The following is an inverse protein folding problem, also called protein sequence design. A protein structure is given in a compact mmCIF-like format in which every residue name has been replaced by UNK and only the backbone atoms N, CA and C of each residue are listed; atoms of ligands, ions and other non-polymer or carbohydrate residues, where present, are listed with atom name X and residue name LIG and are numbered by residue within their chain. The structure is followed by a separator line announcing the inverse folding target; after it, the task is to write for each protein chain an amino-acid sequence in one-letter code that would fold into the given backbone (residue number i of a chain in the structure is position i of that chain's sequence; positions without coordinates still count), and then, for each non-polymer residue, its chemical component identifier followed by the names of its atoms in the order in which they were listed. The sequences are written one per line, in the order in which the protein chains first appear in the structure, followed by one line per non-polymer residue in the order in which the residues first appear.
data_IF_315168814165
#
_entry.id   IF_315168814165
#
_cell.length_a   1.000
_cell.length_b   1.000
_cell.length_c   1.000
_cell.angle_alpha   90.00
_cell.angle_beta   90.00
_cell.angle_gamma   90.00
#
_symmetry.space_group_name_H-M   'P 1'
#
loop_
_entity.id
_entity.type
_entity.pdbx_description
1 polymer ?
#
# COMPACT_ATOMS: atom_id res chain seq x y z
N UNK A 1 25.33 7.18 0.93
CA UNK A 1 24.06 8.34 1.67
C UNK A 1 23.23 7.64 0.80
N UNK A 2 23.79 6.89 -0.82
CA UNK A 2 22.22 6.22 -1.59
C UNK A 2 21.57 4.85 -1.23
N UNK A 3 22.47 4.21 -0.56
CA UNK A 3 22.13 2.59 0.36
C UNK A 3 20.93 3.05 1.34
N UNK A 4 21.25 4.15 1.97
CA UNK A 4 20.53 4.23 3.23
C UNK A 4 19.11 4.94 2.86
N UNK A 5 19.14 5.93 1.71
CA UNK A 5 17.69 5.98 1.02
C UNK A 5 17.17 4.97 0.55
N UNK A 6 17.57 3.83 -0.01
CA UNK A 6 16.81 2.63 -0.22
C UNK A 6 16.42 1.85 0.75
N UNK A 7 17.26 1.83 1.67
CA UNK A 7 16.69 0.72 2.97
C UNK A 7 15.52 1.77 3.48
N UNK A 8 15.89 2.80 3.80
CA UNK A 8 14.72 3.45 4.48
C UNK A 8 13.22 3.45 3.53
N UNK A 9 13.51 3.85 2.62
CA UNK A 9 12.28 3.70 1.30
C UNK A 9 11.32 2.14 1.36
N UNK A 10 12.02 1.37 1.78
CA UNK A 10 11.87 0.02 1.55
C UNK A 10 11.65 -0.39 3.04
N UNK A 11 11.84 0.43 3.95
CA UNK A 11 11.22 -0.24 5.27
C UNK A 11 9.79 0.47 5.21
N UNK A 12 9.41 1.70 5.17
CA UNK A 12 8.32 2.54 4.70
C UNK A 12 7.12 2.01 4.03
N UNK A 13 7.91 1.14 2.78
CA UNK A 13 6.95 0.21 2.19
C UNK A 13 6.34 -0.54 2.56
N UNK A 14 7.82 -1.38 3.72
CA UNK A 14 7.10 -2.83 4.01
C UNK A 14 6.47 -2.32 6.00
N UNK A 15 6.56 -1.19 6.71
CA UNK A 15 5.55 -0.58 7.31
C UNK A 15 4.58 -0.43 6.75
N UNK A 16 4.08 0.68 5.84
CA UNK A 16 3.17 1.17 4.87
C UNK A 16 2.10 -1.13 5.42
N UNK A 17 2.63 -1.75 4.42
CA UNK A 17 2.10 -2.56 4.10
C UNK A 17 1.53 -3.87 4.78
N UNK A 18 2.30 -3.79 6.27
CA UNK A 18 1.78 -4.50 7.58
C UNK A 18 0.85 -3.97 8.21
N UNK A 19 1.18 -2.70 8.25
CA UNK A 19 -0.29 -1.75 9.20
C UNK A 19 -1.37 -2.19 8.62
N UNK A 20 -1.52 -2.19 6.95
CA UNK A 20 -2.32 -2.63 5.94
C UNK A 20 -3.34 -3.78 6.56
N UNK A 21 -2.10 -4.91 6.40
CA UNK A 21 -2.97 -6.53 7.05
C UNK A 21 -3.17 -6.11 8.79
N UNK A 22 -3.03 -5.14 9.36
CA UNK A 22 -3.74 -4.76 10.60
C UNK A 22 -5.57 -3.82 10.43
N UNK A 23 -5.45 -4.16 9.44
CA UNK A 23 -7.08 -3.19 8.80
C UNK A 23 -7.65 -4.17 8.28
N UNK A 24 -7.40 -5.20 7.44
CA UNK A 24 -7.92 -6.43 6.71
C UNK A 24 -8.37 -7.36 8.01
N UNK A 25 -7.08 -7.98 8.37
CA UNK A 25 -7.13 -9.05 8.88
C UNK A 25 -8.61 -9.11 10.01
N UNK A 26 -8.67 -10.63 10.00
CA UNK A 26 -9.79 -10.60 11.01
C UNK A 26 -9.45 -10.60 12.65
N UNK A 27 -10.07 -9.79 13.63
CA UNK A 27 -9.78 -10.17 14.85
C UNK A 27 -10.16 -11.65 15.48
N UNK A 28 -9.45 -11.77 15.92
CA UNK A 28 -9.66 -12.78 17.43
C UNK A 28 -9.11 -12.21 18.46
N UNK A 29 -10.34 -11.32 19.06
CA UNK A 29 -9.82 -11.00 20.35
C UNK A 29 -9.30 -9.44 20.25
N UNK A 30 -8.24 -9.76 21.40
CA UNK A 30 -7.18 -8.63 21.38
C UNK A 30 -5.59 -8.23 19.78
N UNK A 31 -6.67 -8.03 18.61
CA UNK A 31 -5.67 -7.99 17.40
C UNK A 31 -5.69 -6.11 17.73
N UNK A 32 -5.18 -5.73 16.49
CA UNK A 32 -4.82 -4.14 16.11
C UNK A 32 -6.02 -3.84 15.70
N UNK A 33 -6.91 -2.42 16.71
CA UNK A 33 -8.16 -1.90 16.26
C UNK A 33 -7.89 -1.58 15.00
N UNK A 34 -8.82 -1.40 14.31
CA UNK A 34 -8.96 -0.75 13.12
C UNK A 34 -8.67 0.38 12.98
N UNK A 35 -8.91 1.37 14.34
CA UNK A 35 -8.29 2.96 14.33
C UNK A 35 -6.88 3.01 14.76
N UNK A 36 -6.38 2.39 15.01
CA UNK A 36 -5.03 1.96 14.92
C UNK A 36 -4.02 2.11 14.03
N UNK A 37 -4.70 0.76 13.02
CA UNK A 37 -4.25 0.35 12.70
C UNK A 37 -4.15 1.14 10.78
N UNK A 38 -5.37 2.15 11.03
CA UNK A 38 -5.60 3.20 9.79
C UNK A 38 -5.04 4.10 10.09
N UNK A 39 -4.31 4.65 11.36
CA UNK A 39 -3.39 5.61 11.98
C UNK A 39 -2.39 5.24 11.55
N UNK A 40 -1.65 4.60 11.92
CA UNK A 40 -0.29 3.99 11.52
C UNK A 40 -0.05 4.02 9.82
N UNK A 41 -1.14 3.27 8.85
CA UNK A 41 -0.90 2.90 7.95
C UNK A 41 -1.01 4.53 7.13
N UNK A 42 -1.65 5.01 7.43
CA UNK A 42 -1.54 6.85 7.21
C UNK A 42 -0.16 7.26 7.16
N UNK A 43 0.50 7.15 8.56
CA UNK A 43 1.37 7.97 8.26
C UNK A 43 2.62 7.53 7.85
N UNK A 44 2.60 6.32 7.82
CA UNK A 44 3.90 5.47 6.78
C UNK A 44 3.49 5.51 5.53
N UNK A 45 2.36 5.59 4.80
CA UNK A 45 1.94 5.65 3.53
C UNK A 45 2.17 7.36 2.63
N UNK A 46 2.10 8.09 4.03
CA UNK A 46 2.60 9.93 3.42
C UNK A 46 4.22 9.92 3.50
N UNK A 47 5.02 9.11 4.91
CA UNK A 47 6.47 9.07 5.04
C UNK A 47 6.97 8.48 3.60
N UNK A 48 6.05 7.14 3.23
CA UNK A 48 6.63 6.58 2.14
C UNK A 48 6.62 7.52 0.83
N UNK A 49 5.41 7.83 0.71
CA UNK A 49 5.59 9.33 -1.04
C UNK A 49 6.44 10.14 -0.55
N UNK A 50 6.74 10.86 0.90
CA UNK A 50 7.66 11.89 0.63
C UNK A 50 9.18 10.91 0.57
N UNK A 51 9.83 9.99 0.95
CA UNK A 51 10.67 9.35 0.57
C UNK A 51 11.20 8.62 -0.93
N UNK A 52 9.93 8.76 -1.20
CA UNK A 52 9.69 7.93 -2.86
C UNK A 52 10.15 9.14 -3.57
N UNK A 53 10.14 10.78 -3.08
CA UNK A 53 10.18 11.85 -3.92
C UNK A 53 11.84 11.90 -3.90
N UNK A 54 11.64 11.64 -2.62
CA UNK A 54 13.58 11.90 -2.17
C UNK A 54 14.24 11.35 -2.71
N UNK A 55 14.11 9.36 -2.89
CA UNK A 55 14.81 8.78 -3.59
C UNK A 55 14.96 9.35 -5.26
N UNK A 56 14.26 9.05 -5.87
CA UNK A 56 13.31 9.43 -7.47
C UNK A 56 14.24 8.35 -7.84
N UNK A 57 13.88 7.39 -8.16
CA UNK A 57 15.05 6.06 -8.49
C UNK A 57 13.51 4.97 -9.41
N UNK A 58 13.51 5.11 -10.78
CA UNK A 58 13.23 3.82 -11.08
C UNK A 58 12.61 2.78 -10.87
N UNK A 59 13.56 1.98 -10.88
CA UNK A 59 13.94 0.25 -10.64
C UNK A 59 13.12 0.19 -9.24
N UNK A 60 13.06 1.23 -8.34
CA UNK A 60 12.62 0.76 -6.58
C UNK A 60 11.26 1.11 -6.98
N UNK A 61 11.15 2.32 -7.69
CA UNK A 61 9.33 2.69 -8.27
C UNK A 61 8.56 1.46 -8.69
N UNK A 62 9.40 0.74 -9.35
CA UNK A 62 8.32 -0.25 -10.26
C UNK A 62 8.31 -1.27 -9.07
N UNK A 63 9.44 -1.67 -8.12
CA UNK A 63 9.15 -3.15 -7.56
C UNK A 63 8.29 -2.53 -6.62
N UNK A 64 8.12 -1.28 -5.61
CA UNK A 64 7.19 -1.11 -5.09
C UNK A 64 5.57 -1.07 -5.52
N UNK A 65 5.50 -0.64 -7.06
CA UNK A 65 4.50 -0.64 -7.39
C UNK A 65 3.67 -2.32 -7.60
N UNK A 66 4.90 -2.75 -8.05
CA UNK A 66 4.34 -4.03 -8.08
C UNK A 66 3.67 -4.99 -7.02
N UNK A 67 4.53 -4.41 -5.46
CA UNK A 67 4.22 -5.09 -4.56
C UNK A 67 3.03 -4.63 -4.17
N UNK A 68 2.59 -2.97 -4.36
CA UNK A 68 1.56 -2.65 -3.76
C UNK A 68 0.09 -3.01 -4.31
N UNK A 69 0.20 -3.10 -5.76
CA UNK A 69 -0.77 -3.42 -6.79
C UNK A 69 -1.33 -5.30 -6.50
N UNK A 70 -0.24 -6.10 -6.27
CA UNK A 70 -0.42 -7.44 -5.73
C UNK A 70 -1.40 -7.08 -3.88
N UNK A 71 -0.85 -6.35 -3.42
CA UNK A 71 -1.26 -6.09 -1.78
C UNK A 71 -3.24 -5.89 -1.97
N UNK A 72 -3.04 -4.73 -3.08
CA UNK A 72 -4.34 -4.38 -3.55
C UNK A 72 -5.44 -5.26 -3.78
N UNK A 73 -4.75 -5.89 -4.79
CA UNK A 73 -5.62 -7.10 -5.35
C UNK A 73 -6.29 -7.82 -4.49
N UNK A 74 -4.87 -8.63 -3.50
CA UNK A 74 -5.15 -9.82 -2.34
C UNK A 74 -6.12 -9.54 -1.69
N UNK A 75 -6.21 -7.99 -0.98
CA UNK A 75 -6.56 -7.71 0.06
C UNK A 75 -8.25 -7.41 0.04
N UNK A 76 -8.39 -7.49 -1.47
CA UNK A 76 -10.12 -7.53 -2.14
C UNK A 76 -10.44 -8.96 -1.77
N UNK A 77 -9.90 -9.74 -2.55
CA UNK A 77 -9.88 -11.24 -2.19
C UNK A 77 -9.84 -11.70 -1.09
N UNK A 78 -8.80 -11.66 -0.40
CA UNK A 78 -9.53 -12.26 1.03
C UNK A 78 -9.91 -11.58 2.17
N UNK A 79 -10.54 -10.07 1.96
CA UNK A 79 -11.33 -9.84 2.47
C UNK A 79 -12.94 -10.28 2.40
N UNK A 80 -13.12 -10.55 0.91
CA UNK A 80 -14.41 -11.12 0.63
C UNK A 80 -14.29 -12.39 0.96
N UNK A 81 -13.37 -13.41 1.44
CA UNK A 81 -13.21 -14.50 1.91
C UNK A 81 -13.67 -14.58 3.74
N UNK A 82 -13.02 -14.10 3.64
CA UNK A 82 -13.26 -13.70 5.21
C UNK A 82 -14.56 -13.29 5.84
N UNK A 83 -15.11 -12.51 5.19
CA UNK A 83 -16.66 -12.08 5.24
C UNK A 83 -17.31 -12.86 4.59
N UNK A 84 -16.91 -14.17 4.01
CA UNK A 84 -17.98 -15.17 3.40
C UNK A 84 -17.31 -16.27 4.81
N UNK A 85 -16.51 -16.10 4.98
CA UNK A 85 -16.63 -17.49 6.38
C UNK A 85 -16.73 -16.61 7.73
N UNK A 86 -16.63 -15.42 7.76
CA UNK A 86 -17.65 -14.86 9.18
C UNK A 86 -19.17 -15.47 8.93
N UNK A 87 -19.58 -15.12 8.08
CA UNK A 87 -21.10 -15.61 7.89
C UNK A 87 -21.51 -16.92 8.22
N UNK A 88 -20.55 -18.03 7.32
CA UNK A 88 -20.99 -19.31 8.18
C UNK A 88 -20.67 -19.62 9.13
N UNK A 89 -19.25 -19.53 9.78
CA UNK A 89 -19.24 -19.53 11.28
C UNK A 89 -20.17 -19.06 12.17
N UNK A 90 -20.37 -17.88 12.13
CA UNK A 90 -21.60 -16.94 13.15
C UNK A 90 -23.09 -18.23 12.54
N UNK A 91 -23.45 -19.06 12.00
CA UNK A 91 -24.34 -19.39 11.69
C UNK A 91 -23.90 -21.06 12.66
N UNK A 92 -22.96 -21.61 13.72
CA UNK A 92 -22.70 -22.55 13.79
C UNK A 92 -21.55 -22.20 15.21
N UNK A 93 -21.17 -21.46 15.58
CA UNK A 93 -20.80 -21.10 16.79
C UNK A 93 -20.53 -19.69 18.09
N UNK A 94 -20.01 -19.92 18.88
CA UNK A 94 -20.07 -18.95 20.38
C UNK A 94 -18.99 -18.06 19.88
N UNK A 95 -18.20 -18.18 18.60
CA UNK A 95 -17.08 -17.27 18.88
C UNK A 95 -17.68 -16.34 17.80
N UNK A 96 -17.19 -14.86 18.27
CA UNK A 96 -17.42 -13.80 17.29
C UNK A 96 -16.12 -13.20 16.45
N UNK A 97 -16.05 -13.67 15.22
CA UNK A 97 -15.05 -12.98 14.61
C UNK A 97 -15.48 -11.27 14.36
N UNK A 98 -14.43 -10.63 14.40
CA UNK A 98 -14.29 -9.35 14.21
C UNK A 98 -13.83 -8.84 12.90
N UNK A 99 -14.32 -8.83 11.86
CA UNK A 99 -14.10 -7.93 10.58
C UNK A 99 -13.97 -6.45 10.68
N UNK A 100 -13.29 -5.66 9.71
CA UNK A 100 -13.80 -4.32 9.15
C UNK A 100 -15.35 -4.30 9.10
N UNK A 101 -15.78 -3.26 8.95
CA UNK A 101 -17.21 -3.11 8.21
C UNK A 101 -17.00 -2.49 6.57
N UNK A 102 -17.90 -3.28 6.55
CA UNK A 102 -17.38 -2.99 4.76
C UNK A 102 -17.08 -1.65 4.03
N UNK A 103 -18.13 -0.50 4.44
CA UNK A 103 -17.58 1.10 4.44
C UNK A 103 -16.09 1.10 4.86
N UNK A 104 -15.44 0.63 6.12
CA UNK A 104 -14.19 0.99 6.67
C UNK A 104 -13.51 0.26 5.65
N UNK A 105 -13.78 -0.79 5.62
CA UNK A 105 -12.93 -1.52 4.46
C UNK A 105 -12.61 -1.02 2.70
N UNK A 106 -12.96 -0.47 2.14
CA UNK A 106 -13.97 0.05 1.20
C UNK A 106 -12.71 1.56 1.18
N UNK A 107 -13.33 2.13 2.20
CA UNK A 107 -12.64 3.15 2.38
C UNK A 107 -10.92 3.14 2.58
N UNK A 108 -10.25 2.10 3.23
CA UNK A 108 -9.02 1.62 3.08
C UNK A 108 -8.53 1.30 1.75
N UNK A 109 -9.30 0.78 1.21
CA UNK A 109 -9.03 -0.01 0.13
C UNK A 109 -8.99 1.05 -1.47
N UNK A 110 -9.63 2.07 -0.95
CA UNK A 110 -9.96 2.92 -2.04
C UNK A 110 -8.48 3.94 -1.65
N UNK A 111 -8.42 4.10 -0.48
CA UNK A 111 -6.88 5.13 -0.16
C UNK A 111 -5.79 4.65 -0.76
N UNK A 112 -5.86 2.99 -0.78
CA UNK A 112 -4.21 1.95 -1.41
C UNK A 112 -4.27 2.39 -2.56
N UNK A 113 -5.83 2.00 -3.64
CA UNK A 113 -6.01 1.98 -5.25
C UNK A 113 -4.89 3.50 -4.97
N UNK A 114 -5.33 4.67 -4.18
CA UNK A 114 -4.69 6.60 -5.14
C UNK A 114 -3.23 5.79 -4.96
N UNK A 115 -2.68 4.97 -3.72
CA UNK A 115 -1.13 4.80 -3.56
C UNK A 115 -0.39 4.44 -4.70
N UNK A 116 -1.09 3.70 -5.04
CA UNK A 116 -0.83 2.65 -6.11
C UNK A 116 -0.74 3.12 -7.41
N UNK A 117 -1.43 4.24 -7.74
CA UNK A 117 -2.06 5.11 -8.63
C UNK A 117 -1.40 6.27 -8.73
N UNK A 118 -0.81 6.61 -7.67
CA UNK A 118 0.74 7.81 -7.00
C UNK A 118 1.92 7.29 -7.92
N UNK A 119 2.02 6.02 -7.70
CA UNK A 119 3.24 5.47 -8.45
C UNK A 119 3.31 5.10 -9.85
N UNK A 120 2.33 5.02 -10.21
CA UNK A 120 2.02 4.49 -11.53
C UNK A 120 2.16 5.76 -12.32
N UNK A 121 2.04 7.21 -12.21
CA UNK A 121 1.84 8.57 -12.26
C UNK A 121 3.16 8.89 -11.93
N UNK A 122 4.15 8.73 -11.15
CA UNK A 122 5.40 9.19 -10.94
C UNK A 122 6.57 8.33 -11.96
N UNK A 123 6.44 7.17 -11.78
CA UNK A 123 6.86 6.22 -12.84
C UNK A 123 6.61 7.19 -14.41
N UNK A 124 5.63 7.25 -15.00
CA UNK A 124 5.36 8.38 -16.10
C UNK A 124 6.09 9.25 -16.13
N UNK A 125 5.76 10.25 -15.07
CA UNK A 125 6.55 11.17 -15.42
C UNK A 125 8.17 11.43 -14.98
N UNK A 126 8.29 10.34 -14.48
CA UNK A 126 10.07 10.22 -14.30
C UNK A 126 10.84 9.72 -15.82
N UNK A 127 10.11 9.00 -16.15
CA UNK A 127 10.20 8.64 -17.98
C UNK A 127 9.97 9.76 -18.88
N UNK A 128 9.17 10.00 -18.85
CA UNK A 128 9.08 11.88 -19.94
C UNK A 128 10.31 12.95 -18.98
N UNK A 129 10.32 12.98 -17.98
CA UNK A 129 11.53 13.67 -17.68
C UNK A 129 12.75 13.46 -17.96
N UNK A 130 13.23 12.13 -18.04
CA UNK A 130 14.44 11.44 -19.00
C UNK A 130 14.71 11.43 -20.22
N UNK A 131 13.31 11.03 -20.88
CA UNK A 131 12.98 11.58 -22.46
C UNK A 131 13.39 12.89 -22.82
N UNK A 132 13.21 13.64 -22.30
CA UNK A 132 13.14 15.42 -22.24
C UNK A 132 14.74 15.86 -22.51
N UNK A 133 15.09 15.46 -21.30
CA UNK A 133 16.54 15.69 -20.83
C UNK A 133 17.39 14.70 -21.98
N UNK A 134 17.26 13.59 -22.62
CA UNK A 134 18.10 12.77 -23.98
C UNK A 134 17.71 13.96 -25.14
N UNK A 135 16.29 14.50 -25.36
CA UNK A 135 16.57 14.88 -26.59
C UNK A 135 17.25 16.31 -26.41
N UNK A 136 17.00 17.13 -25.24
CA UNK A 136 17.90 18.41 -25.18
C UNK A 136 19.54 18.07 -25.56
N UNK A 137 20.12 16.54 -25.07
CA UNK A 137 21.60 16.85 -25.02
C UNK A 137 21.65 16.70 -26.45
N UNK A 138 20.74 15.35 -27.28
CA UNK A 138 21.11 15.64 -29.25
C UNK A 138 20.90 16.93 -29.74
N UNK A 139 20.51 17.91 -29.62
CA UNK A 139 19.68 18.93 -30.09
C UNK A 139 20.88 19.42 -29.62
N UNK A 140 21.81 20.05 -28.85
CA UNK A 140 23.29 20.40 -28.15
C UNK A 140 24.75 19.61 -28.92
N UNK A 141 25.03 18.90 -29.69
CA UNK A 141 25.91 17.91 -29.74
C UNK A 141 26.02 18.17 -31.79
#
# INVERSE_FOLDING_TARGET
MKIIKIILYYLLLASTLYAGVGIISPLYGTGWHFSLASMYWAVFSVLFIGSDLWLHHKISRLIALSILALAYLMSFEYYLFCDEYRLVVHQGSSEKIFLADIGKFHKYWFYQGLLVAYLLLAIGVSHLLRRKKLLTNRDNA
#
